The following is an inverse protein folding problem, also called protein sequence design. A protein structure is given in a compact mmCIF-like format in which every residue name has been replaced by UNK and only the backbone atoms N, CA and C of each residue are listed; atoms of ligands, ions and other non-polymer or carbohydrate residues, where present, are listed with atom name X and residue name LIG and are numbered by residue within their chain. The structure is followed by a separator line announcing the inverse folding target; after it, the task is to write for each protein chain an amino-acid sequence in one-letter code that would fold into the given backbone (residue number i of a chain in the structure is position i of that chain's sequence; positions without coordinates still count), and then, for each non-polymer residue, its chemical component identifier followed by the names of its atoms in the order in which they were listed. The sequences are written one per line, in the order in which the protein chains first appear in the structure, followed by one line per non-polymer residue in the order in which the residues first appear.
data_IF_410805587482
#
_entry.id   IF_410805587482
#
_cell.length_a   1.000
_cell.length_b   1.000
_cell.length_c   1.000
_cell.angle_alpha   90.00
_cell.angle_beta   90.00
_cell.angle_gamma   90.00
#
_symmetry.space_group_name_H-M   'P 1'
#
loop_
_entity.id
_entity.type
_entity.pdbx_description
1 polymer ?
#
# COMPACT_ATOMS: atom_id res chain seq x y z
N UNK A 1 -45.75 -34.61 -67.83
CA UNK A 1 -46.91 -33.93 -66.78
C UNK A 1 -46.17 -32.45 -66.71
N UNK A 2 -46.16 -31.51 -67.64
CA UNK A 2 -47.42 -30.90 -67.36
C UNK A 2 -47.68 -29.46 -66.60
N UNK A 3 -47.37 -28.69 -66.28
CA UNK A 3 -47.49 -27.46 -67.39
C UNK A 3 -47.52 -25.88 -66.68
N UNK A 4 -46.33 -25.61 -67.66
CA UNK A 4 -46.43 -24.11 -68.54
C UNK A 4 -47.05 -22.53 -66.99
N UNK A 5 -46.13 -21.80 -66.80
CA UNK A 5 -45.95 -20.32 -67.90
C UNK A 5 -46.81 -19.18 -66.92
N UNK A 6 -46.96 -17.73 -66.56
CA UNK A 6 -46.23 -16.95 -67.52
C UNK A 6 -46.31 -15.56 -66.73
N UNK A 7 -44.96 -14.77 -67.10
CA UNK A 7 -44.86 -13.51 -67.39
C UNK A 7 -46.06 -12.23 -67.06
N UNK A 8 -45.87 -11.34 -66.56
CA UNK A 8 -44.64 -9.87 -66.73
C UNK A 8 -45.89 -8.60 -66.12
N UNK A 9 -45.13 -7.32 -66.50
CA UNK A 9 -45.31 -6.61 -66.31
C UNK A 9 -46.37 -5.41 -65.56
N UNK A 10 -45.43 -4.24 -65.02
CA UNK A 10 -45.62 -3.13 -65.03
C UNK A 10 -46.61 -2.22 -64.96
N UNK A 11 -46.36 -0.90 -63.94
CA UNK A 11 -47.38 0.37 -63.96
C UNK A 11 -47.93 0.97 -62.51
N UNK A 12 -46.96 2.16 -62.23
CA UNK A 12 -47.91 2.72 -61.40
C UNK A 12 -49.07 3.61 -61.89
N UNK A 13 -49.79 4.53 -61.49
CA UNK A 13 -49.17 5.40 -59.96
C UNK A 13 -50.78 5.90 -59.28
N UNK A 14 -50.21 6.71 -58.66
CA UNK A 14 -51.56 7.95 -57.89
C UNK A 14 -52.16 7.69 -57.17
N UNK A 15 -52.23 8.44 -55.71
CA UNK A 15 -52.52 9.40 -55.24
C UNK A 15 -54.17 8.99 -54.95
N UNK A 16 -54.64 9.52 -53.43
CA UNK A 16 -55.79 9.98 -53.31
C UNK A 16 -56.00 10.07 -51.76
N UNK A 17 -55.76 10.76 -50.68
CA UNK A 17 -56.46 11.55 -49.29
C UNK A 17 -57.69 11.60 -49.86
N UNK A 18 -58.76 12.41 -48.78
CA UNK A 18 -59.06 12.68 -47.69
C UNK A 18 -59.66 11.95 -46.08
N UNK A 19 -59.10 12.82 -45.51
CA UNK A 19 -59.97 13.03 -44.42
C UNK A 19 -61.43 12.59 -44.00
N UNK A 20 -62.30 13.43 -42.82
CA UNK A 20 -61.94 13.75 -41.56
C UNK A 20 -63.28 13.46 -40.44
N UNK A 21 -63.19 13.71 -39.29
CA UNK A 21 -64.32 13.84 -38.28
C UNK A 21 -63.99 12.80 -37.73
N UNK A 22 -64.35 13.41 -36.00
CA UNK A 22 -64.99 14.75 -34.92
C UNK A 22 -64.56 14.53 -33.64
N UNK A 23 -63.62 15.70 -33.23
CA UNK A 23 -64.22 16.37 -32.17
C UNK A 23 -64.62 15.51 -30.38
N UNK A 24 -63.77 16.58 -29.57
CA UNK A 24 -63.65 17.02 -28.24
C UNK A 24 -64.44 16.21 -27.44
N UNK A 25 -64.18 16.25 -25.80
CA UNK A 25 -63.92 17.25 -24.97
C UNK A 25 -63.80 16.71 -23.99
N UNK A 26 -62.15 17.63 -23.09
CA UNK A 26 -61.90 17.98 -21.41
C UNK A 26 -61.95 16.63 -20.64
N UNK A 27 -61.45 16.12 -19.83
CA UNK A 27 -60.37 16.77 -18.68
C UNK A 27 -60.64 16.43 -17.35
N UNK A 28 -59.75 16.09 -16.59
CA UNK A 28 -59.99 15.95 -15.09
C UNK A 28 -58.77 15.17 -14.77
N UNK A 29 -57.77 16.10 -13.87
CA UNK A 29 -56.49 15.59 -12.97
C UNK A 29 -56.66 14.54 -12.26
N UNK A 30 -55.63 13.55 -11.72
CA UNK A 30 -55.08 13.30 -10.46
C UNK A 30 -53.82 13.27 -10.47
N UNK A 31 -52.76 14.14 -9.38
CA UNK A 31 -51.56 13.91 -9.50
C UNK A 31 -51.37 13.01 -8.03
N UNK A 32 -51.02 11.98 -8.09
CA UNK A 32 -49.80 11.17 -7.51
C UNK A 32 -48.90 10.66 -7.32
N UNK A 33 -47.88 11.15 -6.88
CA UNK A 33 -46.88 10.61 -5.96
C UNK A 33 -46.28 9.39 -6.64
N UNK A 34 -45.20 9.21 -7.36
CA UNK A 34 -44.15 8.21 -7.16
C UNK A 34 -42.97 8.48 -6.34
N UNK A 35 -43.25 7.93 -4.98
CA UNK A 35 -42.10 8.21 -4.13
C UNK A 35 -41.83 6.53 -3.79
N UNK A 36 -40.60 6.21 -4.76
CA UNK A 36 -40.83 4.65 -5.46
C UNK A 36 -39.01 4.10 -5.79
N UNK A 37 -37.85 5.33 -5.68
CA UNK A 37 -36.78 4.67 -5.79
C UNK A 37 -35.55 5.83 -5.33
N UNK A 38 -35.44 6.33 -4.29
CA UNK A 38 -34.05 6.91 -3.60
C UNK A 38 -34.05 6.32 -2.61
N UNK A 39 -34.44 5.27 -1.82
CA UNK A 39 -34.18 4.55 -1.17
C UNK A 39 -32.44 3.51 -1.22
N UNK A 40 -32.70 2.89 -2.42
CA UNK A 40 -31.68 2.29 -2.18
C UNK A 40 -30.14 2.78 -2.77
N UNK A 41 -30.43 3.57 -3.36
CA UNK A 41 -28.91 4.81 -3.75
C UNK A 41 -28.51 5.32 -2.18
N UNK A 42 -29.51 5.87 -1.85
CA UNK A 42 -29.25 6.46 -0.15
C UNK A 42 -28.39 5.16 0.71
N UNK A 43 -29.03 3.91 1.33
CA UNK A 43 -28.34 3.17 1.88
C UNK A 43 -26.87 2.86 1.47
N UNK A 44 -26.37 2.97 0.00
CA UNK A 44 -25.06 2.78 -0.52
C UNK A 44 -24.26 3.43 -0.26
N UNK A 45 -24.96 5.21 -0.55
CA UNK A 45 -23.77 5.92 0.15
C UNK A 45 -23.75 5.94 1.65
N UNK A 46 -24.92 6.12 2.38
CA UNK A 46 -24.56 5.75 3.84
C UNK A 46 -23.50 4.42 4.49
N UNK A 47 -23.69 3.46 3.69
CA UNK A 47 -22.66 2.19 4.38
C UNK A 47 -21.50 2.89 3.79
N UNK A 48 -20.52 2.88 2.67
CA UNK A 48 -19.37 3.86 2.10
C UNK A 48 -19.06 5.43 3.01
N UNK A 49 -20.23 5.93 3.23
CA UNK A 49 -19.89 7.08 4.34
C UNK A 49 -19.24 6.48 5.66
N UNK A 50 -20.45 5.75 6.26
CA UNK A 50 -20.05 5.28 7.39
C UNK A 50 -19.00 4.48 7.98
N UNK A 51 -17.91 2.99 6.84
CA UNK A 51 -17.13 2.72 6.77
C UNK A 51 -16.29 3.54 6.39
N UNK A 52 -16.19 4.85 5.55
CA UNK A 52 -14.85 5.82 5.79
C UNK A 52 -14.76 6.85 6.46
N UNK A 53 -15.91 6.90 8.05
CA UNK A 53 -15.93 7.33 9.35
C UNK A 53 -15.29 6.43 10.34
N UNK A 54 -15.88 5.30 10.32
CA UNK A 54 -15.13 4.28 11.10
C UNK A 54 -13.89 3.27 11.03
N UNK A 55 -13.32 3.88 9.56
CA UNK A 55 -12.03 3.54 9.53
C UNK A 55 -11.26 4.78 9.77
N UNK A 56 -11.76 6.25 9.70
CA UNK A 56 -10.94 7.17 10.10
C UNK A 56 -11.10 7.30 11.84
N UNK A 57 -11.66 7.01 12.27
CA UNK A 57 -12.13 6.33 13.80
C UNK A 57 -10.95 5.82 14.40
N UNK A 58 -10.77 4.17 13.65
CA UNK A 58 -9.75 3.03 14.18
C UNK A 58 -8.38 4.04 14.01
N UNK A 59 -8.18 4.80 12.29
CA UNK A 59 -6.88 5.12 12.37
C UNK A 59 -6.20 6.63 13.61
N UNK A 60 -7.15 7.58 14.36
CA UNK A 60 -7.19 8.00 15.26
C UNK A 60 -6.20 7.08 16.28
N UNK A 61 -6.80 6.09 16.41
CA UNK A 61 -5.96 4.98 17.58
C UNK A 61 -4.42 4.89 17.19
N UNK A 62 -4.02 5.16 16.22
CA UNK A 62 -2.35 5.81 15.73
C UNK A 62 -1.64 6.63 16.70
N UNK A 63 -0.57 6.14 17.47
CA UNK A 63 0.22 7.28 18.60
C UNK A 63 0.61 8.69 17.54
N UNK A 64 1.45 7.62 16.14
CA UNK A 64 2.27 8.76 15.32
C UNK A 64 0.72 9.84 14.41
N UNK A 65 -0.43 10.16 14.38
CA UNK A 65 -1.11 10.67 14.25
C UNK A 65 -1.62 11.64 15.54
N UNK A 66 -1.04 11.90 16.31
CA UNK A 66 -0.84 12.66 17.81
C UNK A 66 -0.45 14.55 17.52
N UNK A 67 -1.09 15.00 17.52
CA UNK A 67 -0.45 16.45 17.23
C UNK A 67 0.92 16.66 17.89
N UNK A 68 2.41 16.74 17.02
CA UNK A 68 3.90 16.85 17.46
C UNK A 68 4.80 15.82 17.57
N UNK A 69 3.51 14.41 17.87
CA UNK A 69 4.16 13.23 18.31
C UNK A 69 5.30 13.05 17.36
N UNK A 70 4.88 12.80 15.99
CA UNK A 70 5.93 12.71 14.56
C UNK A 70 6.91 13.60 15.00
N UNK A 71 6.98 14.73 14.75
CA UNK A 71 7.83 16.02 14.55
C UNK A 71 9.13 15.77 15.84
N UNK A 72 8.62 15.20 17.21
CA UNK A 72 9.18 15.14 17.89
C UNK A 72 9.54 13.28 18.29
N UNK A 73 9.45 12.36 17.43
CA UNK A 73 9.88 11.73 16.99
C UNK A 73 10.90 11.44 16.05
N UNK A 74 10.87 12.30 14.75
CA UNK A 74 11.95 12.97 13.86
C UNK A 74 12.86 13.58 14.62
N UNK A 75 12.91 14.30 15.27
CA UNK A 75 13.76 14.93 15.90
C UNK A 75 14.65 13.81 16.85
N UNK A 76 14.13 13.16 17.65
CA UNK A 76 14.76 12.13 18.40
C UNK A 76 15.82 11.20 17.39
N UNK A 77 15.08 10.62 16.19
CA UNK A 77 15.79 9.76 15.43
C UNK A 77 16.82 10.53 14.80
N UNK A 78 16.72 11.88 14.38
CA UNK A 78 17.70 12.94 13.41
C UNK A 78 19.34 12.83 14.82
N UNK A 79 18.65 12.95 16.15
CA UNK A 79 19.62 13.45 17.00
C UNK A 79 20.71 11.59 17.33
N UNK A 80 20.15 10.60 16.76
CA UNK A 80 20.86 9.41 16.99
C UNK A 80 21.74 9.19 16.04
N UNK A 81 21.46 10.33 14.93
CA UNK A 81 22.34 9.88 13.25
C UNK A 81 23.91 10.47 13.58
N UNK A 82 24.67 9.80 13.27
CA UNK A 82 25.93 10.11 13.48
C UNK A 82 26.93 10.26 12.13
N UNK A 83 27.36 11.73 12.32
CA UNK A 83 27.48 12.63 11.00
C UNK A 83 28.77 11.85 10.71
N UNK A 84 29.91 11.15 11.22
CA UNK A 84 30.95 10.83 10.72
C UNK A 84 30.80 9.70 9.94
N UNK A 85 29.82 8.37 10.31
CA UNK A 85 29.64 7.48 10.19
C UNK A 85 28.41 7.12 8.88
N UNK A 86 27.44 8.01 9.34
CA UNK A 86 26.05 8.14 8.19
C UNK A 86 25.99 9.19 7.69
N UNK A 87 26.81 10.38 7.61
CA UNK A 87 26.45 11.43 7.19
C UNK A 87 25.20 12.29 7.14
N UNK A 88 25.07 13.06 6.61
CA UNK A 88 24.19 14.41 5.97
C UNK A 88 22.21 13.45 6.21
N UNK A 89 21.66 13.54 6.82
CA UNK A 89 20.30 13.35 6.65
C UNK A 89 19.65 13.75 5.36
N UNK A 90 19.56 13.22 4.19
CA UNK A 90 18.81 13.14 2.85
C UNK A 90 17.02 13.22 3.65
N UNK A 91 16.79 12.40 3.81
CA UNK A 91 15.10 12.08 3.81
C UNK A 91 14.76 11.51 4.98
N UNK A 92 13.24 11.35 5.51
CA UNK A 92 13.00 10.82 6.16
C UNK A 92 11.65 10.07 6.25
N UNK A 93 11.38 8.93 6.82
CA UNK A 93 10.02 7.72 5.82
C UNK A 93 9.43 7.52 7.12
N UNK A 94 8.26 7.19 6.91
CA UNK A 94 6.96 6.41 7.82
C UNK A 94 6.80 5.17 7.33
N UNK A 95 7.32 3.75 7.31
CA UNK A 95 6.82 2.88 6.63
C UNK A 95 6.77 1.81 7.62
N UNK A 96 6.13 0.06 7.17
CA UNK A 96 5.92 -0.47 7.85
C UNK A 96 7.03 -1.47 7.20
N UNK A 97 7.81 -2.01 8.53
CA UNK A 97 8.96 -3.13 7.71
C UNK A 97 7.35 -4.53 8.00
N UNK A 98 7.92 -5.41 6.39
CA UNK A 98 7.21 -6.70 6.58
C UNK A 98 8.55 -7.85 6.94
N UNK A 99 8.39 -8.12 8.07
CA UNK A 99 9.36 -9.43 8.17
C UNK A 99 9.11 -10.87 7.51
N UNK A 100 9.58 -11.88 7.63
CA UNK A 100 9.78 -13.15 6.76
C UNK A 100 8.82 -13.76 7.40
N UNK A 101 7.98 -13.92 8.91
CA UNK A 101 6.89 -14.41 8.91
C UNK A 101 5.73 -13.47 8.54
N UNK A 102 5.95 -12.48 7.89
CA UNK A 102 4.55 -11.57 7.46
C UNK A 102 4.04 -10.77 8.42
N UNK A 103 4.76 -10.31 9.34
CA UNK A 103 4.25 -9.12 10.71
C UNK A 103 4.77 -8.16 9.93
N UNK A 104 3.69 -7.22 10.04
CA UNK A 104 3.69 -5.46 9.78
C UNK A 104 4.75 -5.31 11.33
N UNK A 105 5.54 -4.07 11.41
CA UNK A 105 6.09 -3.35 12.44
C UNK A 105 6.27 -2.09 11.87
N UNK A 106 6.00 -1.40 12.20
CA UNK A 106 5.87 0.66 12.41
C UNK A 106 7.39 0.93 12.54
N UNK A 107 8.13 1.27 11.50
CA UNK A 107 9.43 2.13 11.85
C UNK A 107 9.44 3.21 10.79
N UNK A 108 10.35 4.27 11.54
CA UNK A 108 10.62 5.58 11.03
C UNK A 108 12.07 5.36 10.52
N UNK A 109 12.27 5.64 9.21
CA UNK A 109 13.17 5.18 8.06
C UNK A 109 14.30 6.42 7.73
N UNK A 110 14.95 6.77 7.77
CA UNK A 110 16.39 7.87 7.42
C UNK A 110 17.03 7.06 6.30
N UNK A 111 16.97 7.85 5.25
CA UNK A 111 18.24 7.62 4.11
C UNK A 111 19.06 9.02 4.94
N UNK A 112 20.60 8.51 4.68
CA UNK A 112 21.35 9.18 4.76
C UNK A 112 22.32 9.12 3.92
N UNK A 113 23.70 10.54 3.66
CA UNK A 113 24.75 10.19 2.47
C UNK A 113 25.16 8.81 2.42
N UNK A 114 25.62 7.71 3.33
CA UNK A 114 26.24 6.83 3.86
C UNK A 114 25.17 5.38 4.01
N UNK A 115 24.47 5.79 4.73
CA UNK A 115 23.82 4.76 5.04
C UNK A 115 21.97 4.90 5.23
N UNK A 116 21.20 3.81 5.70
CA UNK A 116 19.90 3.48 5.42
C UNK A 116 20.22 3.12 6.80
N UNK A 117 18.95 4.11 7.46
CA UNK A 117 18.89 4.08 9.25
C UNK A 117 17.36 3.50 9.35
N UNK A 118 17.03 2.32 9.89
CA UNK A 118 15.68 1.72 10.14
C UNK A 118 15.39 1.68 12.21
N UNK A 119 14.61 2.89 12.49
CA UNK A 119 14.19 2.42 13.77
C UNK A 119 13.15 2.32 14.13
N UNK A 120 12.95 1.29 15.04
CA UNK A 120 11.89 0.86 15.99
C UNK A 120 11.76 1.95 17.30
N UNK A 121 10.84 2.71 16.83
CA UNK A 121 10.82 3.96 17.55
C UNK A 121 9.07 3.70 18.75
N UNK A 122 8.95 4.08 19.91
CA UNK A 122 8.05 3.89 20.56
C UNK A 122 7.17 5.52 20.64
N UNK A 123 6.32 5.17 19.99
CA UNK A 123 5.43 6.51 19.96
C UNK A 123 4.26 7.36 21.10
N UNK A 124 4.66 6.33 22.45
CA UNK A 124 4.18 6.25 23.60
C UNK A 124 4.88 6.79 24.38
N UNK A 125 6.51 6.07 24.86
CA UNK A 125 7.29 6.80 25.55
C UNK A 125 8.32 7.54 24.92
N UNK A 126 8.13 7.79 23.82
CA UNK A 126 9.34 8.41 22.99
C UNK A 126 10.72 8.47 23.24
N UNK A 127 10.91 7.07 22.79
CA UNK A 127 12.36 6.48 22.72
C UNK A 127 12.37 5.81 21.61
N UNK A 128 13.95 5.28 21.47
CA UNK A 128 13.82 4.84 19.97
C UNK A 128 14.63 3.23 21.19
N UNK A 129 13.78 2.16 20.47
CA UNK A 129 14.37 0.98 21.28
C UNK A 129 15.35 -0.01 20.56
N UNK A 130 15.70 0.26 18.77
CA UNK A 130 16.23 -0.25 17.86
C UNK A 130 16.67 0.12 17.00
N UNK A 131 18.07 0.76 16.79
CA UNK A 131 18.19 0.96 15.11
C UNK A 131 18.87 0.02 15.02
N UNK A 132 18.18 -0.12 13.07
CA UNK A 132 19.34 -1.17 12.02
C UNK A 132 19.98 -0.31 11.48
N UNK A 133 21.42 -0.17 11.08
CA UNK A 133 22.46 0.29 10.29
C UNK A 133 22.37 -0.62 8.88
N UNK A 134 22.71 -0.07 7.91
CA UNK A 134 22.51 -0.45 6.71
C UNK A 134 23.19 0.57 5.79
N UNK A 135 24.29 0.03 5.50
CA UNK A 135 25.55 1.06 5.07
C UNK A 135 25.38 1.09 2.96
N UNK A 136 25.19 1.92 2.58
CA UNK A 136 23.96 1.89 1.57
C UNK A 136 25.19 1.71 0.17
N UNK A 137 26.48 1.46 0.20
CA UNK A 137 27.50 0.35 -0.35
C UNK A 137 27.52 -0.61 -0.82
N UNK A 138 26.82 -1.74 0.23
CA UNK A 138 26.45 -2.70 0.66
C UNK A 138 25.35 -3.08 -0.37
N UNK A 139 24.26 -2.14 -0.25
CA UNK A 139 22.70 -2.64 -0.93
C UNK A 139 23.33 -2.76 -2.52
N UNK A 140 22.76 -4.08 -3.22
CA UNK A 140 23.12 -4.67 -4.19
C UNK A 140 21.80 -4.46 -5.07
N UNK A 141 20.59 -4.79 -4.23
CA UNK A 141 19.55 -4.73 -4.99
C UNK A 141 18.45 -4.52 -4.57
N UNK A 142 17.42 -3.58 -5.47
CA UNK A 142 15.92 -3.17 -4.28
C UNK A 142 15.02 -4.07 -5.71
N UNK A 143 14.43 -4.22 -4.75
CA UNK A 143 13.20 -4.92 -5.56
C UNK A 143 12.03 -4.51 -5.36
N UNK A 144 10.90 -3.96 -6.14
CA UNK A 144 9.53 -3.70 -6.08
C UNK A 144 8.57 -4.37 -6.44
N UNK A 145 7.72 -4.71 -6.01
CA UNK A 145 6.08 -5.66 -6.68
C UNK A 145 5.19 -5.88 -5.16
N UNK A 146 4.51 -6.84 -5.88
CA UNK A 146 3.16 -7.10 -4.96
C UNK A 146 3.79 -8.08 -4.33
N UNK A 147 3.36 -8.82 -2.54
CA UNK A 147 3.28 -9.74 -2.25
C UNK A 147 2.83 -11.25 -3.05
N UNK A 148 4.15 -12.18 -2.73
CA UNK A 148 3.47 -13.66 -3.05
C UNK A 148 4.04 -14.65 -2.16
N UNK A 149 3.68 -15.76 -2.21
CA UNK A 149 3.07 -16.54 -1.06
C UNK A 149 3.24 -18.03 -1.53
N UNK A 150 4.25 -18.70 -1.36
CA UNK A 150 3.94 -19.99 -1.41
C UNK A 150 2.85 -20.74 -1.70
N UNK A 151 2.60 -21.91 -3.08
CA UNK A 151 1.74 -22.53 -3.16
C UNK A 151 0.49 -23.06 -2.34
N UNK A 152 1.32 -23.41 -1.16
CA UNK A 152 0.51 -23.93 0.04
C UNK A 152 0.25 -23.23 1.58
N UNK A 153 0.75 -21.69 1.01
CA UNK A 153 0.38 -20.25 1.99
C UNK A 153 -0.78 -20.08 2.30
N UNK A 154 -1.73 -20.04 3.58
CA UNK A 154 -2.79 -19.82 3.58
C UNK A 154 -3.07 -17.75 3.92
N UNK A 155 -1.76 -17.27 3.92
CA UNK A 155 -1.52 -16.04 3.65
C UNK A 155 -2.31 -15.48 2.46
N UNK A 156 -2.53 -14.23 2.89
CA UNK A 156 -2.80 -13.57 1.21
C UNK A 156 -2.41 -12.20 1.61
N UNK A 157 -1.91 -10.76 1.28
CA UNK A 157 -1.46 -9.67 1.57
C UNK A 157 -1.92 -9.17 0.43
N UNK A 158 -2.64 -7.65 0.32
CA UNK A 158 -2.82 -7.09 -0.65
C UNK A 158 -1.87 -5.48 -0.67
N UNK A 159 -1.15 -4.93 -2.04
CA UNK A 159 -0.60 -4.28 -1.93
C UNK A 159 0.67 -4.56 -2.37
N UNK A 160 1.42 -3.15 -2.65
CA UNK A 160 3.38 -3.36 -2.99
C UNK A 160 3.88 -3.05 -1.79
N UNK A 161 5.44 -3.41 -1.80
CA UNK A 161 6.40 -3.90 -1.16
C UNK A 161 7.64 -3.01 -1.83
N UNK A 162 8.93 -2.96 -1.34
CA UNK A 162 10.34 -2.29 -1.85
C UNK A 162 10.78 -3.53 -0.86
N UNK A 163 11.79 -4.12 -1.12
CA UNK A 163 12.64 -5.03 -0.46
C UNK A 163 14.12 -5.27 -1.13
N UNK A 164 15.22 -4.32 -0.07
CA UNK A 164 16.30 -3.99 -0.17
C UNK A 164 17.36 -5.04 0.19
N UNK A 165 18.17 -5.37 -0.75
CA UNK A 165 18.73 -6.53 -0.74
C UNK A 165 20.24 -5.66 -0.10
N UNK A 166 21.26 -6.17 0.94
CA UNK A 166 23.08 -5.58 1.18
C UNK A 166 23.69 -7.12 1.05
N UNK A 167 23.19 -8.38 1.33
CA UNK A 167 24.31 -8.99 1.35
C UNK A 167 23.96 -10.35 0.42
N UNK A 168 24.65 -10.71 -0.37
CA UNK A 168 24.50 -11.23 -1.91
C UNK A 168 24.77 -13.10 -1.58
N UNK A 169 25.75 -12.93 -0.45
CA UNK A 169 26.74 -14.00 -0.09
C UNK A 169 26.39 -14.90 0.90
N UNK A 170 25.36 -14.54 1.89
CA UNK A 170 24.86 -15.33 3.07
C UNK A 170 23.76 -15.51 2.43
N UNK A 171 23.23 -16.86 2.62
CA UNK A 171 22.07 -17.05 2.33
C UNK A 171 21.70 -17.54 3.93
N UNK A 172 20.42 -16.98 4.65
CA UNK A 172 19.49 -17.71 5.44
C UNK A 172 20.61 -18.42 6.32
N UNK A 173 20.30 -18.85 7.16
CA UNK A 173 20.36 -20.56 8.03
C UNK A 173 19.34 -20.80 8.07
N UNK A 174 18.97 -21.98 8.10
CA UNK A 174 17.65 -23.14 7.83
C UNK A 174 16.78 -22.11 9.33
N UNK A 175 17.91 -22.28 10.41
CA UNK A 175 17.31 -22.08 11.81
C UNK A 175 16.87 -20.34 11.94
N UNK A 176 17.38 -19.11 11.10
CA UNK A 176 17.46 -17.82 11.06
C UNK A 176 15.43 -17.82 9.73
N UNK A 177 15.60 -18.81 8.95
CA UNK A 177 14.13 -19.10 8.05
C UNK A 177 13.05 -19.47 9.25
N UNK A 178 13.67 -20.50 10.17
CA UNK A 178 12.36 -21.05 11.15
C UNK A 178 12.25 -19.93 12.46
N UNK A 179 13.09 -18.68 12.70
CA UNK A 179 13.32 -18.42 13.86
C UNK A 179 11.80 -16.85 13.42
N UNK A 180 10.74 -16.64 14.22
CA UNK A 180 10.27 -15.50 14.59
C UNK A 180 10.64 -14.07 14.24
N UNK A 181 12.06 -14.24 15.39
CA UNK A 181 12.36 -12.88 15.95
C UNK A 181 14.42 -12.99 15.18
N UNK A 182 14.23 -13.25 13.57
CA UNK A 182 15.68 -13.59 13.26
C UNK A 182 15.78 -12.44 12.83
N UNK A 183 16.99 -11.67 12.47
CA UNK A 183 17.57 -10.17 12.29
C UNK A 183 18.63 -9.96 11.50
N UNK A 184 18.99 -11.63 11.53
CA UNK A 184 20.40 -11.47 10.62
C UNK A 184 19.91 -11.98 8.82
N UNK A 185 18.64 -11.24 8.09
CA UNK A 185 18.37 -11.77 7.43
C UNK A 185 19.15 -10.69 6.60
N UNK A 186 19.44 -11.42 4.86
CA UNK A 186 20.63 -9.71 4.24
C UNK A 186 19.30 -9.46 3.31
N UNK A 187 18.16 -9.14 3.67
CA UNK A 187 17.01 -8.23 3.37
C UNK A 187 16.12 -7.25 4.08
N UNK A 188 15.41 -6.34 3.57
CA UNK A 188 14.29 -5.82 4.61
C UNK A 188 13.33 -5.26 3.36
N UNK A 189 12.40 -5.49 4.07
CA UNK A 189 11.11 -5.51 3.24
C UNK A 189 9.78 -4.60 3.71
N UNK A 190 9.90 -3.21 3.20
CA UNK A 190 8.82 -2.11 3.80
C UNK A 190 7.52 -2.35 2.80
N UNK A 191 6.58 -1.91 3.06
CA UNK A 191 5.42 -1.62 2.45
C UNK A 191 4.71 -0.49 3.08
N UNK A 192 3.53 0.06 2.87
CA UNK A 192 2.57 1.73 3.08
C UNK A 192 2.33 1.53 4.41
N UNK A 193 2.73 2.55 5.03
CA UNK A 193 1.53 2.60 6.36
C UNK A 193 0.18 2.87 6.41
N UNK A 194 -0.03 2.10 7.45
CA UNK A 194 -1.62 2.13 6.97
C UNK A 194 -2.43 3.56 7.04
N UNK A 195 -1.42 4.43 7.69
CA UNK A 195 -1.86 6.23 7.77
C UNK A 195 -1.40 7.07 6.94
N UNK A 196 -1.44 6.42 5.98
CA UNK A 196 -0.59 7.28 4.34
C UNK A 196 -1.74 7.78 3.57
N UNK A 197 -3.00 7.76 4.29
CA UNK A 197 -4.15 8.57 3.65
C UNK A 197 -4.84 9.96 4.16
N UNK A 198 -4.62 9.59 5.55
CA UNK A 198 -4.70 10.92 6.74
C UNK A 198 -4.82 12.09 6.55
N UNK A 199 -3.43 12.82 5.84
CA UNK A 199 -3.63 13.65 5.27
C UNK A 199 -1.98 13.50 4.75
N UNK A 200 -1.66 15.25 4.12
CA UNK A 200 -0.86 15.45 3.25
C UNK A 200 0.73 15.02 3.27
N UNK A 201 0.85 15.47 4.79
CA UNK A 201 1.97 14.98 5.28
C UNK A 201 2.20 13.72 5.32
N UNK A 202 1.55 12.82 5.68
CA UNK A 202 1.81 11.21 5.80
C UNK A 202 1.20 10.87 4.63
N UNK A 203 0.61 11.35 3.04
CA UNK A 203 1.05 10.76 2.18
C UNK A 203 2.66 11.23 1.63
N UNK A 204 2.91 12.43 1.86
CA UNK A 204 4.56 11.99 1.52
C UNK A 204 4.75 11.41 2.26
N UNK A 205 5.18 11.09 3.51
CA UNK A 205 6.40 10.56 4.35
C UNK A 205 5.47 8.91 4.46
N UNK A 206 4.94 8.33 3.66
CA UNK A 206 4.34 7.50 3.40
C UNK A 206 4.48 6.66 2.13
N UNK A 207 4.79 7.21 1.14
CA UNK A 207 5.23 7.65 -0.70
C UNK A 207 6.04 6.05 -0.53
N UNK A 208 6.06 5.15 -0.82
CA UNK A 208 6.77 4.07 -1.04
C UNK A 208 7.71 4.60 -2.20
N UNK A 209 7.28 4.91 -3.67
CA UNK A 209 7.78 5.28 -5.03
C UNK A 209 9.09 6.11 -4.87
N UNK A 210 8.35 7.15 -4.30
CA UNK A 210 9.28 7.99 -3.75
C UNK A 210 10.16 7.53 -2.95
N UNK A 211 10.14 7.13 -1.73
CA UNK A 211 11.04 6.08 -1.07
C UNK A 211 11.99 5.42 -1.88
N UNK A 212 11.49 4.32 -3.10
CA UNK A 212 12.49 3.70 -3.53
C UNK A 212 13.74 4.35 -4.65
N UNK A 213 12.78 5.68 -5.02
CA UNK A 213 13.52 6.72 -6.20
C UNK A 213 14.78 7.01 -5.15
N UNK A 214 14.51 7.78 -3.93
CA UNK A 214 15.42 7.96 -3.65
C UNK A 214 16.40 7.33 -3.01
N UNK A 215 15.91 6.45 -2.14
CA UNK A 215 17.08 5.26 -2.01
C UNK A 215 17.95 4.79 -2.67
N UNK A 216 17.16 4.56 -4.19
CA UNK A 216 17.99 3.80 -5.35
C UNK A 216 19.28 5.23 -5.52
N UNK A 217 18.69 6.58 -5.79
CA UNK A 217 19.85 7.61 -6.08
C UNK A 217 21.30 7.77 -5.17
N UNK A 218 20.56 7.73 -3.47
CA UNK A 218 21.87 7.61 -2.76
C UNK A 218 22.03 6.29 -2.50
N UNK A 219 21.97 5.20 -2.66
CA UNK A 219 22.48 3.83 -2.85
C UNK A 219 23.58 3.93 -4.44
N UNK A 220 22.84 4.52 -5.44
CA UNK A 220 23.98 4.75 -6.50
C UNK A 220 25.11 5.62 -6.08
N UNK A 221 24.95 6.68 -5.85
CA UNK A 221 26.14 7.70 -5.69
C UNK A 221 26.85 7.16 -4.22
N UNK A 222 26.60 6.32 -3.26
CA UNK A 222 27.53 6.16 -2.13
C UNK A 222 28.31 5.04 -3.18
N UNK A 223 27.55 4.17 -4.20
CA UNK A 223 28.41 3.07 -4.96
C UNK A 223 29.35 3.56 -5.65
N UNK A 224 29.46 4.93 -6.49
CA UNK A 224 30.10 5.75 -7.26
C UNK A 224 31.42 6.17 -6.33
N UNK A 225 30.71 7.09 -4.64
CA UNK A 225 32.19 7.05 -3.68
C UNK A 225 33.05 6.48 -3.13
N UNK A 226 32.34 4.92 -2.66
CA UNK A 226 32.59 4.11 -1.92
C UNK A 226 32.73 2.25 -2.68
N UNK A 227 33.19 2.55 -3.92
CA UNK A 227 33.10 1.29 -4.25
C UNK A 227 33.18 -0.18 -3.54
N UNK A 228 32.60 -1.65 -3.67
CA UNK A 228 32.86 -2.38 -2.74
C UNK A 228 33.67 -3.22 -4.01
N UNK A 229 34.70 -4.24 -3.36
CA UNK A 229 35.58 -5.02 -4.51
C UNK A 229 34.34 -5.95 -4.30
N UNK A 230 34.30 -6.35 -5.33
CA UNK A 230 33.46 -8.12 -6.47
C UNK A 230 31.83 -7.42 -6.39
N UNK A 231 31.65 -6.33 -5.88
CA UNK A 231 30.55 -5.62 -6.59
C UNK A 231 30.40 -4.36 -7.56
N UNK A 232 30.87 -4.66 -8.09
CA UNK A 232 31.18 -3.89 -9.71
C UNK A 232 29.90 -3.14 -10.03
N UNK A 233 28.89 -4.00 -10.38
CA UNK A 233 27.53 -3.46 -10.83
C UNK A 233 26.73 -2.82 -9.80
N UNK A 234 26.59 -1.46 -10.04
CA UNK A 234 26.09 -0.76 -8.93
C UNK A 234 24.60 -1.55 -8.71
N UNK A 235 23.67 -0.35 -7.98
CA UNK A 235 22.30 -0.82 -7.64
C UNK A 235 21.59 -1.48 -8.58
N UNK A 236 21.14 -2.77 -8.60
CA UNK A 236 19.94 -3.20 -9.30
C UNK A 236 18.91 -2.87 -8.94
N UNK A 237 17.92 -2.12 -9.73
CA UNK A 237 16.29 -2.19 -9.47
C UNK A 237 15.82 -3.10 -10.07
N UNK A 238 14.75 -4.18 -9.65
CA UNK A 238 13.61 -5.23 -10.06
C UNK A 238 12.40 -4.54 -9.76
N UNK A 239 11.33 -5.04 -10.68
CA UNK A 239 9.86 -5.05 -10.82
C UNK A 239 9.95 -6.60 -10.65
N UNK A 240 9.62 -6.64 -9.57
CA UNK A 240 9.57 -8.61 -8.82
C UNK A 240 8.51 -8.87 -7.95
N UNK A 241 7.63 -9.57 -8.06
CA UNK A 241 6.81 -10.22 -7.04
C UNK A 241 7.66 -10.48 -5.59
N UNK A 242 7.36 -10.00 -4.65
CA UNK A 242 7.78 -10.35 -3.13
C UNK A 242 8.02 -11.59 -2.77
N UNK A 243 8.33 -12.42 -2.44
CA UNK A 243 8.37 -13.94 -1.99
C UNK A 243 8.42 -13.60 -0.48
N UNK A 244 7.52 -13.80 0.15
CA UNK A 244 7.22 -14.69 1.57
C UNK A 244 7.66 -15.59 1.68
N UNK A 245 8.42 -16.09 2.58
CA UNK A 245 8.33 -17.63 3.28
C UNK A 245 7.94 -17.91 4.10
N UNK A 246 6.59 -17.48 4.18
CA UNK A 246 5.92 -17.13 5.61
C UNK A 246 4.61 -18.63 4.99
N UNK A 247 4.97 -19.79 5.34
CA UNK A 247 4.41 -21.41 5.26
C UNK A 247 2.94 -21.29 6.01
N UNK A 248 3.32 -21.07 7.71
CA UNK A 248 2.44 -21.00 9.04
C UNK A 248 2.47 -19.76 9.55
N UNK A 249 1.20 -18.85 9.09
CA UNK A 249 1.19 -17.82 9.47
C UNK A 249 0.13 -17.44 10.09
N UNK A 250 -0.79 -18.12 11.03
CA UNK A 250 -2.53 -17.85 11.72
C UNK A 250 -2.11 -16.74 12.65
N UNK A 251 -0.49 -16.84 13.30
CA UNK A 251 -0.53 -15.71 14.25
C UNK A 251 0.09 -15.00 13.47
N UNK A 252 0.72 -14.53 12.33
CA UNK A 252 1.13 -13.33 11.50
C UNK A 252 -0.57 -12.76 11.23
N UNK A 253 -1.20 -13.31 10.98
CA UNK A 253 -2.81 -13.05 10.32
C UNK A 253 -3.52 -12.14 11.40
N UNK A 254 -3.40 -12.78 12.44
CA UNK A 254 -4.05 -12.16 13.34
C UNK A 254 -3.47 -11.07 14.13
N UNK A 255 -1.96 -11.17 13.60
CA UNK A 255 -1.32 -9.71 14.80
C UNK A 255 -1.10 -8.48 13.69
N UNK A 256 -1.39 -9.18 12.29
CA UNK A 256 -1.54 -7.71 11.32
C UNK A 256 -2.96 -7.44 11.40
N UNK A 257 -4.06 -8.27 11.54
CA UNK A 257 -5.33 -7.88 11.32
C UNK A 257 -6.00 -7.05 12.49
N UNK A 258 -5.35 -7.40 14.31
CA UNK A 258 -4.98 -6.30 15.06
C UNK A 258 -4.17 -4.97 15.06
N UNK A 259 -3.39 -5.35 14.06
CA UNK A 259 -1.81 -3.96 13.93
C UNK A 259 -1.60 -3.85 14.78
N UNK A 260 -0.60 -5.41 15.62
CA UNK A 260 -0.22 -5.16 16.66
C UNK A 260 1.53 -4.77 16.61
N UNK A 261 2.12 -4.86 15.24
CA UNK A 261 3.43 -4.15 14.97
C UNK A 261 3.42 -2.82 15.12
N UNK A 262 1.90 -1.74 15.14
CA UNK A 262 1.90 -0.51 15.36
C UNK A 262 1.66 -0.14 17.03
N UNK A 263 1.89 1.35 17.11
CA UNK A 263 1.52 1.94 18.18
C UNK A 263 0.52 2.58 18.19
N UNK A 264 -0.69 1.56 18.57
CA UNK A 264 -1.97 1.96 18.69
C UNK A 264 -2.29 2.06 19.97
N UNK A 265 -3.57 2.63 20.22
CA UNK A 265 -4.36 2.36 21.25
C UNK A 265 -5.37 1.43 21.57
N UNK A 266 -4.55 1.03 22.24
CA UNK A 266 -5.89 -1.01 22.58
C UNK A 266 -6.52 -0.39 23.55
N UNK A 267 -7.75 -0.59 23.30
CA UNK A 267 -8.98 0.56 24.67
C UNK A 267 -8.58 -0.45 25.43
N UNK A 268 -8.96 0.41 26.66
CA UNK A 268 -9.02 0.19 28.11
C UNK A 268 -9.54 -1.54 28.13
N UNK A 269 -9.14 -2.66 28.57
CA UNK A 269 -9.47 -4.10 29.14
C UNK A 269 -9.62 -3.41 30.35
N UNK A 270 -10.12 -2.82 31.43
CA UNK A 270 -10.11 -1.96 32.56
C UNK A 270 -11.45 -1.91 33.24
N UNK A 271 -11.79 -2.55 34.23
CA UNK A 271 -13.47 -2.72 34.89
C UNK A 271 -13.74 -1.00 35.50
#
# INVERSE_FOLDING_TARGET
MADVKEAAAAGGPERSQPAPAEARTEAGADTRKDAGDERGARSRWGLLSLESTHDQFKLRRFFVLRPGTLTQAIKDVEALVDPEVDGSVQSVWLMAEVDHWNNEKERLVLITDLTLLVFKYDFVMFNCEQVHRIPLNYVDRIAHGTFAFPKHSLLQREGEGVRVFWDRLREPSFSSRWNPFATDLPSMTFTHHPVRNTNDTFVALCDIQKFREQLKDAAQKVHVMKPVPGKANGVLVLNQALLVEAYVGVMSFIGNQNKLGYCMARGNIGY
#
